data_IF_314664717640
#
_entry.id   IF_314664717640
#
_cell.length_a   1.000
_cell.length_b   1.000
_cell.length_c   1.000
_cell.angle_alpha   90.00
_cell.angle_beta   90.00
_cell.angle_gamma   90.00
#
_symmetry.space_group_name_H-M   'P 1'
#
loop_
_entity.id
_entity.type
_entity.pdbx_description
1 polymer ?
#
# COMPACT_ATOMS: atom_id res chain seq x y z
N UNK A 1 17.65 -24.11 -26.11
CA UNK A 1 18.37 -24.16 -25.03
C UNK A 1 18.37 -23.00 -24.15
N UNK A 2 18.33 -22.23 -24.97
CA UNK A 2 18.87 -20.30 -24.67
C UNK A 2 17.98 -19.83 -23.12
N UNK A 3 16.91 -20.24 -23.47
CA UNK A 3 15.38 -20.09 -22.37
C UNK A 3 15.77 -20.64 -21.28
N UNK A 4 16.09 -21.94 -20.79
CA UNK A 4 16.55 -22.52 -19.39
C UNK A 4 18.00 -21.95 -19.11
N UNK A 5 18.90 -21.93 -19.76
CA UNK A 5 20.45 -21.05 -19.61
C UNK A 5 19.92 -19.83 -18.54
N UNK A 6 18.87 -18.77 -19.47
CA UNK A 6 18.61 -17.62 -18.37
C UNK A 6 17.75 -17.93 -16.99
N UNK A 7 16.97 -18.79 -16.66
CA UNK A 7 16.55 -19.61 -15.73
C UNK A 7 18.00 -19.76 -14.45
N UNK A 8 19.42 -19.86 -14.63
CA UNK A 8 20.14 -19.94 -13.92
C UNK A 8 21.13 -18.71 -13.69
N UNK A 9 20.89 -18.52 -12.15
CA UNK A 9 21.63 -17.09 -11.49
C UNK A 9 22.96 -17.58 -10.79
N UNK A 10 23.16 -18.32 -10.59
CA UNK A 10 24.34 -18.62 -9.72
C UNK A 10 24.71 -20.24 -10.03
N UNK A 11 26.30 -20.56 -10.17
CA UNK A 11 26.63 -21.91 -10.84
C UNK A 11 26.09 -22.72 -10.12
N UNK A 12 25.93 -22.79 -8.75
CA UNK A 12 25.61 -23.54 -7.53
C UNK A 12 24.17 -23.93 -8.10
N UNK A 13 24.22 -25.48 -8.24
CA UNK A 13 22.37 -26.41 -8.05
C UNK A 13 21.42 -25.75 -9.63
N UNK A 14 22.07 -25.79 -10.31
CA UNK A 14 21.53 -25.34 -11.64
C UNK A 14 20.24 -25.86 -12.03
N UNK A 15 20.26 -26.59 -12.14
CA UNK A 15 18.92 -27.76 -12.26
C UNK A 15 17.72 -27.62 -11.60
N UNK A 16 17.96 -27.48 -10.21
CA UNK A 16 17.16 -27.10 -8.66
C UNK A 16 16.72 -25.47 -8.83
N UNK A 17 17.64 -24.98 -9.72
CA UNK A 17 16.99 -23.50 -9.75
C UNK A 17 16.15 -23.40 -10.89
N UNK A 18 16.32 -24.57 -12.13
CA UNK A 18 15.31 -24.13 -13.16
C UNK A 18 13.92 -24.87 -12.39
N UNK A 19 14.26 -26.18 -12.27
CA UNK A 19 13.08 -26.39 -11.80
C UNK A 19 12.10 -26.07 -10.92
N UNK A 20 12.51 -25.08 -9.75
CA UNK A 20 11.87 -24.02 -9.34
C UNK A 20 11.11 -22.74 -9.93
N UNK A 21 11.81 -22.54 -10.88
CA UNK A 21 11.08 -21.21 -11.79
C UNK A 21 10.34 -21.64 -12.85
N UNK A 22 10.50 -23.01 -13.50
CA UNK A 22 8.98 -23.18 -14.00
C UNK A 22 8.27 -23.84 -13.10
N UNK A 23 8.34 -24.76 -12.39
CA UNK A 23 6.54 -24.83 -11.23
C UNK A 23 6.50 -23.12 -10.84
N UNK A 24 7.34 -22.15 -10.77
CA UNK A 24 6.58 -21.36 -10.05
C UNK A 24 5.59 -20.03 -11.00
N UNK A 25 6.55 -20.34 -12.37
CA UNK A 25 5.80 -20.01 -13.73
C UNK A 25 3.98 -20.85 -13.98
N UNK A 26 4.37 -21.88 -13.42
CA UNK A 26 3.28 -22.97 -13.81
C UNK A 26 2.08 -22.40 -13.38
N UNK A 27 2.22 -22.38 -11.56
CA UNK A 27 1.77 -22.21 -10.79
C UNK A 27 1.10 -20.69 -10.45
N UNK A 28 1.54 -19.76 -11.43
CA UNK A 28 1.30 -18.25 -11.44
C UNK A 28 0.28 -18.24 -12.54
N UNK A 29 -0.13 -19.09 -13.39
CA UNK A 29 -0.64 -19.25 -14.36
C UNK A 29 -2.52 -19.48 -13.30
N UNK A 30 -2.52 -19.76 -11.92
CA UNK A 30 -3.69 -20.21 -11.90
C UNK A 30 -4.81 -19.26 -11.40
N UNK A 31 -5.52 -18.91 -12.33
CA UNK A 31 -7.06 -18.12 -12.45
C UNK A 31 -6.84 -16.74 -12.23
N UNK A 32 -6.61 -16.06 -13.18
CA UNK A 32 -7.19 -14.78 -13.61
C UNK A 32 -8.69 -15.05 -14.09
N UNK A 33 -9.19 -14.93 -12.66
CA UNK A 33 -10.88 -14.55 -12.65
C UNK A 33 -10.91 -12.85 -12.52
N UNK A 34 -11.17 -12.57 -13.87
CA UNK A 34 -11.40 -11.26 -13.93
C UNK A 34 -12.51 -11.09 -13.54
N UNK A 35 -12.98 -10.91 -12.48
CA UNK A 35 -14.16 -10.48 -11.29
C UNK A 35 -13.75 -8.76 -11.84
N UNK A 36 -14.44 -8.14 -12.58
CA UNK A 36 -14.57 -6.64 -12.87
C UNK A 36 -15.25 -6.08 -11.66
N UNK A 37 -14.44 -6.15 -10.41
CA UNK A 37 -15.10 -5.32 -9.60
C UNK A 37 -14.13 -4.59 -8.73
N UNK A 38 -14.13 -3.46 -9.22
CA UNK A 38 -13.69 -1.97 -8.77
C UNK A 38 -13.70 -1.87 -7.26
N UNK A 39 -14.09 -2.70 -6.26
CA UNK A 39 -14.81 -3.29 -5.13
C UNK A 39 -13.59 -2.92 -4.08
N UNK A 40 -13.45 -1.59 -3.48
CA UNK A 40 -12.32 -1.96 -1.81
C UNK A 40 -13.10 -3.24 -1.03
N UNK A 41 -12.26 -3.95 -0.71
CA UNK A 41 -12.57 -5.25 0.18
C UNK A 41 -12.53 -4.87 1.86
N UNK A 42 -12.97 -4.20 2.66
CA UNK A 42 -12.81 -4.28 3.62
C UNK A 42 -12.92 -4.90 4.65
N UNK A 43 -11.95 -4.95 5.43
CA UNK A 43 -11.08 -6.92 6.49
C UNK A 43 -11.23 -5.64 7.80
N UNK A 44 -10.76 -6.97 8.54
CA UNK A 44 -10.61 -6.69 9.98
C UNK A 44 -11.21 -5.32 10.52
N UNK A 45 -12.74 -5.49 10.99
CA UNK A 45 -13.26 -4.86 11.76
C UNK A 45 -13.53 -4.90 13.08
N UNK A 46 -13.08 -3.39 13.88
CA UNK A 46 -12.72 -2.99 14.96
C UNK A 46 -13.82 -1.67 15.55
N UNK A 47 -13.37 -1.63 16.95
CA UNK A 47 -14.34 -0.44 17.53
C UNK A 47 -13.25 0.42 17.95
N UNK A 48 -11.82 0.42 17.82
CA UNK A 48 -11.22 1.46 19.12
C UNK A 48 -10.74 2.57 18.19
N UNK A 49 -10.58 3.01 16.64
CA UNK A 49 -10.37 3.56 16.06
C UNK A 49 -11.20 4.86 16.73
N UNK A 50 -10.05 5.97 15.90
CA UNK A 50 -10.77 7.55 16.04
C UNK A 50 -11.82 7.64 14.72
N UNK A 51 -13.02 8.12 14.98
CA UNK A 51 -14.62 8.37 14.33
C UNK A 51 -14.17 10.16 14.52
N UNK A 52 -14.56 10.58 13.28
CA UNK A 52 -14.79 12.17 13.16
C UNK A 52 -16.49 12.30 12.92
N UNK A 53 -16.77 13.31 13.26
CA UNK A 53 -18.22 13.27 12.84
C UNK A 53 -18.71 13.09 11.62
N UNK A 54 -19.90 12.83 11.03
CA UNK A 54 -20.54 11.58 10.25
C UNK A 54 -19.87 10.31 9.74
N UNK A 55 -19.10 9.65 10.42
CA UNK A 55 -18.13 8.89 10.45
C UNK A 55 -18.90 7.55 11.20
N UNK A 56 -20.10 6.78 10.59
CA UNK A 56 -20.38 5.31 11.76
C UNK A 56 -19.51 4.09 11.39
N UNK A 57 -19.95 3.06 12.47
CA UNK A 57 -19.52 1.72 12.51
C UNK A 57 -20.34 0.96 11.45
N UNK A 58 -18.91 -0.09 10.77
CA UNK A 58 -18.22 -0.38 11.23
C UNK A 58 -16.78 0.39 10.77
N UNK A 59 -15.39 -0.06 11.29
CA UNK A 59 -14.34 0.90 11.16
C UNK A 59 -13.35 -0.38 11.07
N UNK A 60 -12.48 -0.42 9.98
CA UNK A 60 -11.60 -1.45 9.26
C UNK A 60 -10.46 -1.21 9.72
N UNK A 61 -9.39 -2.29 9.97
CA UNK A 61 -8.14 -1.85 10.30
C UNK A 61 -7.41 -1.98 8.57
N UNK A 62 -8.00 -2.81 7.96
CA UNK A 62 -7.26 -3.43 6.70
C UNK A 62 -8.30 -2.89 5.12
N UNK A 63 -8.19 -2.29 3.80
CA UNK A 63 -8.43 -1.72 3.00
C UNK A 63 -7.86 -3.01 1.96
N UNK A 64 -8.66 -3.41 1.32
CA UNK A 64 -7.86 -4.34 0.15
C UNK A 64 -8.42 -4.25 -1.54
N UNK A 65 -7.47 -3.83 -2.28
CA UNK A 65 -7.87 -3.99 -3.77
C UNK A 65 -7.22 -4.85 -4.12
N UNK A 66 -7.40 -4.68 -5.64
CA UNK A 66 -7.46 -6.19 -6.60
C UNK A 66 -5.17 -5.63 -6.48
N UNK A 67 -5.01 -4.50 -6.87
CA UNK A 67 -3.97 -4.21 -6.92
C UNK A 67 -2.69 -3.59 -5.56
N UNK A 68 -3.38 -3.24 -4.33
CA UNK A 68 -2.52 -3.09 -3.16
C UNK A 68 -3.18 -3.17 -1.98
N UNK A 69 -3.31 -3.30 -1.19
CA UNK A 69 -3.40 -3.39 0.35
C UNK A 69 -2.94 -2.54 1.67
N UNK A 70 -3.90 -1.95 2.14
CA UNK A 70 -3.82 -0.80 3.02
C UNK A 70 -4.32 -1.64 4.52
N UNK A 71 -2.91 -1.53 5.28
CA UNK A 71 -3.03 -2.05 6.46
C UNK A 71 -2.78 -0.93 7.82
N UNK A 72 -3.32 -0.73 8.26
CA UNK A 72 -3.30 0.46 9.38
C UNK A 72 -2.59 -0.15 10.70
N UNK A 73 -2.39 -1.26 10.83
CA UNK A 73 -1.57 -1.80 11.67
C UNK A 73 0.22 -1.83 11.65
N UNK A 74 0.73 -1.61 9.95
CA UNK A 74 1.28 -1.86 9.44
C UNK A 74 2.26 -0.48 9.30
N UNK A 75 3.20 -0.09 9.86
CA UNK A 75 4.15 0.96 9.88
C UNK A 75 4.36 1.91 8.82
N UNK A 76 4.62 1.08 7.66
CA UNK A 76 4.77 1.51 6.20
C UNK A 76 3.68 1.53 5.31
N UNK A 77 2.66 0.80 5.85
CA UNK A 77 1.19 0.79 4.58
C UNK A 77 0.05 1.87 5.41
N UNK A 78 0.51 2.61 6.71
CA UNK A 78 -0.36 3.76 6.61
C UNK A 78 0.00 4.86 6.22
N UNK A 79 1.05 4.99 6.08
CA UNK A 79 1.35 6.16 5.19
C UNK A 79 0.74 6.06 3.61
N UNK A 80 -0.16 6.95 3.12
CA UNK A 80 -0.50 7.20 1.65
C UNK A 80 -0.15 8.11 0.61
N UNK A 81 0.32 8.18 -0.70
CA UNK A 81 0.55 9.52 -1.23
C UNK A 81 -0.91 9.57 -2.17
N UNK A 82 -1.74 10.58 -1.86
CA UNK A 82 -3.02 10.78 -3.01
C UNK A 82 -2.51 11.47 -4.24
N UNK A 83 -3.46 11.40 -5.42
CA UNK A 83 -3.17 11.54 -7.14
C UNK A 83 -2.64 13.07 -6.81
N UNK A 84 -2.98 13.65 -5.68
CA UNK A 84 -2.76 15.14 -5.42
C UNK A 84 -1.50 15.41 -4.98
N UNK A 85 -0.56 14.61 -4.67
CA UNK A 85 0.79 14.93 -3.86
C UNK A 85 0.49 14.75 -2.49
N UNK A 86 -0.57 14.91 -1.85
CA UNK A 86 -1.38 14.43 -0.93
C UNK A 86 -0.87 13.31 0.41
N UNK A 87 -0.10 13.71 0.98
CA UNK A 87 0.43 12.52 2.14
C UNK A 87 -0.44 12.62 3.21
N UNK A 88 -1.36 11.73 3.66
CA UNK A 88 -2.09 11.03 4.36
C UNK A 88 -1.51 10.10 5.46
N UNK A 89 -1.58 9.91 6.71
CA UNK A 89 -1.27 8.79 7.79
C UNK A 89 -2.66 8.53 7.77
N UNK A 90 -2.96 7.62 7.70
CA UNK A 90 -4.17 6.72 8.11
C UNK A 90 -4.30 6.37 9.33
N UNK A 91 -5.52 6.23 9.87
CA UNK A 91 -5.42 6.23 11.81
C UNK A 91 -6.68 5.13 11.79
N UNK A 92 -7.87 5.38 11.35
CA UNK A 92 -8.63 4.51 10.83
C UNK A 92 -9.69 4.95 9.07
N UNK A 93 -10.15 3.39 9.14
CA UNK A 93 -11.45 3.17 7.79
C UNK A 93 -12.49 3.00 8.61
N UNK A 94 -13.71 3.84 7.92
CA UNK A 94 -14.77 3.92 8.79
C UNK A 94 -15.85 3.79 7.04
N UNK A 95 -17.23 4.32 7.52
CA UNK A 95 -17.73 4.64 6.64
C UNK A 95 -18.25 5.83 7.10
N UNK A 96 -18.47 6.98 5.93
CA UNK A 96 -19.14 8.20 5.75
C UNK A 96 -19.97 8.32 5.19
N UNK A 97 -21.42 8.79 5.08
CA UNK A 97 -22.82 8.61 4.64
C UNK A 97 -22.83 8.12 3.33
N UNK A 98 -22.61 6.40 3.44
CA UNK A 98 -22.82 5.10 3.26
C UNK A 98 -21.33 4.96 1.78
N UNK A 99 -20.64 6.12 1.90
CA UNK A 99 -18.91 5.71 1.42
C UNK A 99 -17.54 5.42 2.44
N UNK A 100 -16.67 4.25 1.38
CA UNK A 100 -15.51 4.25 2.37
C UNK A 100 -15.06 5.48 2.79
N UNK A 101 -14.35 5.71 3.73
CA UNK A 101 -13.63 6.82 3.92
C UNK A 101 -12.37 6.42 4.82
N UNK A 102 -11.22 7.28 4.79
CA UNK A 102 -10.22 7.28 5.31
C UNK A 102 -10.36 8.65 6.63
N UNK A 103 -9.98 7.88 7.38
CA UNK A 103 -9.74 9.05 8.45
C UNK A 103 -8.03 8.63 8.82
N UNK A 104 -7.30 10.20 9.28
CA UNK A 104 -6.31 10.24 9.55
C UNK A 104 -5.67 12.18 9.90
N UNK A 105 -4.78 11.91 9.17
CA UNK A 105 -3.53 12.91 9.67
C UNK A 105 -2.60 13.21 8.22
N UNK A 106 -2.95 14.81 7.83
CA UNK A 106 -2.25 15.19 6.63
C UNK A 106 -0.31 15.76 6.89
N UNK A 107 -0.20 15.66 5.43
CA UNK A 107 1.29 16.16 5.51
C UNK A 107 1.77 16.22 4.76
N UNK A 108 2.90 17.05 5.15
CA UNK A 108 3.41 17.99 3.94
C UNK A 108 5.10 17.36 3.38
N UNK A 109 5.57 16.81 2.42
CA UNK A 109 6.67 16.91 2.14
C UNK A 109 7.22 18.49 2.28
N UNK A 110 8.47 17.70 3.12
CA UNK A 110 9.65 18.93 3.12
C UNK A 110 11.21 18.69 2.68
N UNK A 111 12.06 19.28 3.56
CA UNK A 111 13.81 19.20 2.79
C UNK A 111 13.99 17.35 2.07
N UNK A 112 15.14 17.38 1.76
CA UNK A 112 15.78 16.44 1.55
C UNK A 112 16.00 15.57 2.48
N UNK A 113 15.88 14.24 2.08
CA UNK A 113 15.76 13.38 3.41
C UNK A 113 17.96 13.19 3.02
N UNK A 114 18.36 13.31 1.92
CA UNK A 114 20.09 13.49 2.22
C UNK A 114 20.33 14.45 1.22
N UNK A 115 21.40 15.17 1.10
CA UNK A 115 22.19 16.18 0.42
C UNK A 115 23.63 15.71 -0.61
N UNK A 116 23.96 14.41 0.02
CA UNK A 116 25.13 13.88 -0.99
C UNK A 116 24.68 12.45 -1.24
N UNK A 117 25.38 11.78 -2.34
CA UNK A 117 26.56 13.01 -3.46
C UNK A 117 25.62 13.70 -4.23
N UNK A 118 24.31 14.04 -3.96
CA UNK A 118 23.09 14.57 -4.87
C UNK A 118 21.72 15.18 -3.76
N UNK A 119 20.79 15.90 -3.99
CA UNK A 119 19.80 16.02 -3.28
C UNK A 119 19.09 15.09 -3.27
N UNK A 120 18.38 14.15 -2.63
CA UNK A 120 17.33 13.14 -2.85
C UNK A 120 16.25 13.45 -3.06
N UNK A 121 15.83 14.71 -2.77
CA UNK A 121 14.46 15.46 -3.73
C UNK A 121 14.35 14.82 -5.15
N UNK A 122 15.69 14.98 -5.97
CA UNK A 122 15.51 14.57 -7.12
C UNK A 122 15.04 13.12 -7.29
N UNK A 123 15.06 12.09 -6.21
CA UNK A 123 14.42 10.64 -6.66
C UNK A 123 12.86 10.57 -5.41
N UNK A 124 12.03 11.79 -5.24
CA UNK A 124 11.35 12.03 -4.27
C UNK A 124 11.57 10.88 -2.86
N UNK A 125 12.89 11.35 -2.51
CA UNK A 125 12.99 10.71 -1.37
C UNK A 125 12.97 12.03 -0.37
N UNK A 126 11.91 12.85 0.43
CA UNK A 126 12.10 13.82 1.11
C UNK A 126 11.55 13.22 2.73
N UNK A 127 11.99 14.21 3.57
CA UNK A 127 11.23 14.11 5.01
C UNK A 127 9.96 14.61 5.00
N UNK A 128 9.07 14.00 5.60
CA UNK A 128 7.14 14.28 5.80
C UNK A 128 7.11 14.74 6.91
N UNK A 129 6.38 16.06 7.14
CA UNK A 129 5.77 16.76 8.09
C UNK A 129 4.49 16.78 8.63
N UNK A 130 4.15 16.45 9.54
CA UNK A 130 2.61 16.87 10.07
C UNK A 130 2.21 18.29 9.72
N UNK A 131 1.06 18.43 9.09
CA UNK A 131 0.86 19.53 8.64
C UNK A 131 -0.05 20.66 10.05
N UNK A 132 -1.12 19.69 10.55
CA UNK A 132 -2.02 20.27 11.41
C UNK A 132 -2.19 19.06 12.32
N UNK A 133 -2.77 19.19 13.96
CA UNK A 133 -3.27 18.36 14.39
C UNK A 133 -4.91 17.55 14.46
N UNK A 134 -5.45 18.30 13.95
CA UNK A 134 -6.73 18.03 13.26
C UNK A 134 -6.80 16.49 12.61
N UNK A 135 -7.78 16.20 13.25
CA UNK A 135 -8.12 14.75 12.07
C UNK A 135 -9.15 15.16 11.07
N UNK A 136 -8.48 14.51 9.92
CA UNK A 136 -9.85 14.69 8.69
C UNK A 136 -10.22 13.47 8.12
N UNK A 137 -11.14 13.60 7.05
CA UNK A 137 -11.51 12.31 5.98
C UNK A 137 -10.85 12.19 4.74
N UNK A 138 -10.70 11.64 3.95
CA UNK A 138 -10.71 11.59 2.60
C UNK A 138 -11.56 10.21 1.90
N UNK A 139 -12.68 10.50 0.86
CA UNK A 139 -12.89 9.38 0.38
C UNK A 139 -12.16 9.10 -1.21
#
# INVERSE_FOLDING_TARGET
MQYLKKKVCKSAQPLQQVIRRVIKEGNNTESSNIVNNNSVKLRIEHFNGPLINNCISPQYRQAQTNDYCLDISKIGDRFVELKNNLIIKIKNIASCENSICLIGYRYSKQDSFYLKPCSSSLFDIQYIKKDNNSLETWN
#
